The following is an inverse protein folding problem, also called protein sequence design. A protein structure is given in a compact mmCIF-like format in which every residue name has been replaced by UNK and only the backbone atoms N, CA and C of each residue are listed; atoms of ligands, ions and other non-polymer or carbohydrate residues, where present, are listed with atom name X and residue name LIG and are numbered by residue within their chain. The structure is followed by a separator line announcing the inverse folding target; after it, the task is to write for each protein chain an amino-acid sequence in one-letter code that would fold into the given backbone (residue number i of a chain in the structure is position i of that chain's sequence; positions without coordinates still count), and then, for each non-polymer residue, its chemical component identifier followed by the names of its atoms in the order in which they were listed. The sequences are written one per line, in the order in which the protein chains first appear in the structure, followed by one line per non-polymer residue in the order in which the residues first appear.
data_IF_405394491468
#
_entry.id   IF_405394491468
#
_cell.length_a   1.000
_cell.length_b   1.000
_cell.length_c   1.000
_cell.angle_alpha   90.00
_cell.angle_beta   90.00
_cell.angle_gamma   90.00
#
_symmetry.space_group_name_H-M   'P 1'
#
loop_
_entity.id
_entity.type
_entity.pdbx_description
1 polymer ?
#
# COMPACT_ATOMS: atom_id res chain seq x y z
N UNK A 1 9.70 25.08 -15.93
CA UNK A 1 10.07 24.84 -17.39
C UNK A 1 9.48 24.21 -18.17
N UNK A 2 8.90 24.88 -19.20
CA UNK A 2 8.14 24.67 -20.21
C UNK A 2 8.61 25.97 -21.03
N UNK A 3 9.70 26.72 -21.33
CA UNK A 3 10.30 27.56 -22.32
C UNK A 3 10.26 26.45 -23.81
N UNK A 4 8.78 26.27 -24.36
CA UNK A 4 8.95 26.55 -25.40
C UNK A 4 8.60 27.24 -26.97
N UNK A 5 9.61 27.18 -27.44
CA UNK A 5 9.00 28.12 -28.55
C UNK A 5 8.56 29.58 -29.02
N UNK A 6 9.70 30.70 -28.60
CA UNK A 6 9.40 31.88 -28.86
C UNK A 6 10.77 31.89 -28.81
N UNK A 7 11.37 32.21 -30.70
CA UNK A 7 12.71 32.79 -31.10
C UNK A 7 12.31 34.18 -30.25
N UNK A 8 12.73 34.40 -29.47
CA UNK A 8 12.88 36.15 -28.89
C UNK A 8 13.55 36.50 -29.66
N UNK A 9 13.52 37.43 -30.57
CA UNK A 9 13.73 38.78 -30.98
C UNK A 9 13.67 40.22 -30.40
N UNK A 10 13.96 40.04 -29.34
CA UNK A 10 14.03 41.08 -29.00
C UNK A 10 15.15 42.06 -28.26
N UNK A 11 15.90 42.44 -29.13
CA UNK A 11 17.32 43.36 -28.86
C UNK A 11 16.94 44.10 -28.03
N UNK A 12 17.02 43.98 -26.67
CA UNK A 12 16.57 44.47 -25.17
C UNK A 12 17.79 44.66 -24.69
N UNK A 13 19.33 45.50 -25.99
CA UNK A 13 20.42 45.83 -24.75
C UNK A 13 21.59 45.39 -25.73
N UNK A 14 21.93 46.26 -26.46
CA UNK A 14 22.97 47.18 -27.05
C UNK A 14 22.97 47.77 -28.35
N UNK A 15 23.05 49.43 -28.25
CA UNK A 15 23.65 50.22 -29.08
C UNK A 15 23.30 50.36 -30.63
N UNK A 16 22.30 51.61 -30.77
CA UNK A 16 21.49 51.41 -32.33
C UNK A 16 22.47 51.74 -33.38
N UNK A 17 22.86 50.24 -34.29
CA UNK A 17 23.32 50.67 -35.84
C UNK A 17 22.07 50.08 -36.59
N UNK A 18 21.80 51.12 -37.61
CA UNK A 18 20.86 50.98 -38.56
C UNK A 18 19.61 51.01 -37.89
N UNK A 19 18.36 51.73 -37.98
CA UNK A 19 17.38 52.38 -38.02
C UNK A 19 16.10 51.06 -38.38
N UNK A 20 16.63 49.92 -39.33
CA UNK A 20 15.77 48.76 -39.91
C UNK A 20 14.81 47.75 -39.42
N UNK A 21 15.98 47.38 -37.99
CA UNK A 21 15.47 45.80 -37.66
C UNK A 21 14.64 46.32 -36.52
N UNK A 22 14.42 47.70 -35.90
CA UNK A 22 13.99 47.29 -34.54
C UNK A 22 12.53 47.61 -35.11
N UNK A 23 11.82 48.06 -36.20
CA UNK A 23 10.43 47.90 -36.26
C UNK A 23 9.70 47.33 -37.41
N UNK A 24 10.32 45.93 -37.39
CA UNK A 24 9.68 45.08 -38.23
C UNK A 24 8.45 44.24 -37.04
N UNK A 25 7.53 44.29 -37.73
CA UNK A 25 5.94 43.56 -37.14
C UNK A 25 6.17 42.31 -37.86
N UNK A 26 6.94 41.45 -37.21
CA UNK A 26 7.04 39.97 -37.98
C UNK A 26 5.71 39.46 -38.22
N UNK A 27 4.18 39.61 -37.63
CA UNK A 27 3.27 39.45 -37.16
C UNK A 27 2.49 39.38 -39.02
N UNK A 28 2.75 41.20 -38.93
CA UNK A 28 2.55 41.39 -40.26
C UNK A 28 2.96 41.05 -41.75
N UNK A 29 4.18 41.23 -41.30
CA UNK A 29 4.95 40.22 -42.31
C UNK A 29 5.27 38.88 -42.45
N UNK A 30 4.72 38.00 -41.71
CA UNK A 30 4.01 36.92 -42.08
C UNK A 30 2.99 36.78 -42.95
N UNK A 31 1.60 37.60 -42.61
CA UNK A 31 0.51 37.79 -42.90
C UNK A 31 0.63 38.10 -44.45
N UNK A 32 2.15 38.92 -45.10
CA UNK A 32 2.05 39.48 -46.24
C UNK A 32 2.66 38.95 -46.81
N UNK A 33 3.38 37.50 -46.47
CA UNK A 33 3.98 36.06 -46.70
C UNK A 33 4.06 35.48 -47.69
N UNK A 34 4.55 34.80 -48.59
CA UNK A 34 3.93 33.66 -49.57
C UNK A 34 3.77 32.57 -48.81
N UNK A 35 4.67 31.93 -47.73
CA UNK A 35 4.28 30.88 -47.15
C UNK A 35 2.74 31.19 -46.07
N UNK A 36 2.13 32.75 -45.56
CA UNK A 36 0.91 32.42 -45.11
C UNK A 36 -0.27 32.24 -46.36
N UNK A 37 0.27 32.90 -47.64
CA UNK A 37 -0.91 32.51 -48.60
C UNK A 37 -0.61 31.06 -48.83
N UNK A 38 0.53 29.79 -48.99
CA UNK A 38 0.72 29.03 -49.47
C UNK A 38 -0.09 28.13 -48.01
N UNK A 39 0.25 28.37 -46.81
CA UNK A 39 -0.84 27.77 -45.41
C UNK A 39 -2.45 27.86 -46.17
N UNK A 40 -2.17 28.82 -46.44
CA UNK A 40 -3.86 29.44 -46.27
C UNK A 40 -4.80 28.97 -47.66
N UNK A 41 -3.64 28.76 -48.66
CA UNK A 41 -4.50 27.93 -49.98
C UNK A 41 -4.34 26.94 -49.43
N UNK A 42 -3.53 26.10 -49.06
CA UNK A 42 -3.43 24.52 -47.96
C UNK A 42 -4.52 24.12 -47.47
N UNK A 43 -4.86 25.24 -46.31
CA UNK A 43 -6.03 24.87 -45.81
C UNK A 43 -7.50 25.21 -46.81
N UNK A 44 -7.83 25.98 -47.82
CA UNK A 44 -8.72 25.90 -47.90
C UNK A 44 -9.19 24.43 -49.31
N UNK A 45 -7.86 23.66 -49.49
CA UNK A 45 -8.02 22.52 -50.28
C UNK A 45 -8.99 21.39 -49.97
N UNK A 46 -10.14 20.81 -50.71
CA UNK A 46 -10.86 20.13 -50.31
C UNK A 46 -10.79 19.09 -49.93
N UNK A 47 -11.38 18.71 -48.50
CA UNK A 47 -11.42 17.47 -47.96
C UNK A 47 -10.51 18.08 -46.33
N UNK A 48 -9.74 19.48 -46.46
CA UNK A 48 -9.13 20.10 -44.98
C UNK A 48 -9.51 20.43 -44.11
N UNK A 49 -10.31 21.92 -44.60
CA UNK A 49 -11.54 22.70 -43.82
C UNK A 49 -12.26 22.23 -44.67
N UNK A 50 -12.99 22.18 -45.68
CA UNK A 50 -14.07 22.10 -46.53
C UNK A 50 -14.66 20.05 -46.45
N UNK A 51 -15.78 20.28 -46.90
CA UNK A 51 -16.18 18.56 -47.10
C UNK A 51 -15.01 18.35 -48.69
N UNK A 52 -14.73 17.20 -48.91
CA UNK A 52 -14.60 16.49 -50.30
C UNK A 52 -15.65 16.41 -51.36
N UNK A 53 -15.56 17.15 -52.38
CA UNK A 53 -16.57 17.01 -53.58
C UNK A 53 -16.23 15.48 -54.16
N UNK A 54 -15.37 14.44 -54.02
CA UNK A 54 -15.43 13.46 -54.13
C UNK A 54 -16.04 12.35 -53.36
N UNK A 55 -16.63 12.83 -52.43
CA UNK A 55 -18.06 11.75 -51.57
C UNK A 55 -16.57 11.13 -50.69
N UNK A 56 -15.82 11.26 -50.06
CA UNK A 56 -14.51 10.67 -49.26
C UNK A 56 -15.80 10.92 -47.95
N UNK A 57 -15.68 9.46 -47.00
CA UNK A 57 -16.35 9.45 -45.74
C UNK A 57 -15.26 10.37 -44.48
N UNK A 58 -16.36 10.89 -43.77
CA UNK A 58 -15.37 11.15 -42.82
C UNK A 58 -15.07 10.44 -41.76
N UNK A 59 -13.79 10.51 -41.49
CA UNK A 59 -12.76 9.69 -40.44
C UNK A 59 -13.35 9.81 -39.73
N UNK A 60 -14.35 9.40 -39.13
CA UNK A 60 -15.59 8.94 -37.71
C UNK A 60 -14.31 7.80 -36.71
N UNK A 61 -13.46 8.63 -35.53
CA UNK A 61 -12.91 7.88 -35.04
C UNK A 61 -13.80 7.22 -33.90
N UNK A 62 -14.71 6.18 -33.76
CA UNK A 62 -15.87 5.44 -33.01
C UNK A 62 -15.09 5.23 -31.83
N UNK A 63 -13.86 4.56 -31.55
CA UNK A 63 -13.54 4.04 -30.90
C UNK A 63 -12.60 4.93 -29.80
N UNK A 64 -12.84 5.59 -28.63
CA UNK A 64 -11.62 6.52 -27.44
C UNK A 64 -10.42 5.79 -27.76
N UNK A 65 -9.88 4.55 -28.29
CA UNK A 65 -8.86 3.69 -27.93
C UNK A 65 -8.67 2.97 -29.32
N UNK A 66 -7.60 2.71 -29.61
CA UNK A 66 -7.10 1.71 -30.85
C UNK A 66 -7.14 -0.18 -30.76
N UNK A 67 -6.59 -0.37 -29.50
CA UNK A 67 -6.75 -1.69 -28.45
C UNK A 67 -7.75 -2.40 -27.89
N UNK A 68 -8.15 -3.17 -27.89
CA UNK A 68 -9.26 -3.69 -27.20
C UNK A 68 -9.47 -4.18 -25.88
N UNK A 69 -9.97 -3.69 -24.90
CA UNK A 69 -10.12 -4.27 -23.18
C UNK A 69 -8.73 -5.09 -22.77
N UNK A 70 -8.91 -6.43 -23.46
CA UNK A 70 -8.27 -7.28 -23.30
C UNK A 70 -6.57 -7.14 -23.52
N UNK A 71 -6.62 -7.05 -24.60
CA UNK A 71 -5.20 -6.75 -24.84
C UNK A 71 -4.57 -5.28 -23.93
N UNK A 72 -5.14 -4.35 -23.50
CA UNK A 72 -4.79 -3.46 -22.81
C UNK A 72 -4.16 -4.00 -21.70
N UNK A 73 -5.26 -4.70 -20.92
CA UNK A 73 -5.65 -5.55 -19.75
C UNK A 73 -3.85 -6.70 -19.64
N UNK A 74 -3.61 -7.09 -20.54
CA UNK A 74 -2.48 -8.20 -21.03
C UNK A 74 -1.29 -7.86 -21.11
N UNK A 75 -1.29 -6.65 -21.99
CA UNK A 75 -0.06 -5.94 -22.07
C UNK A 75 0.34 -5.14 -20.82
N UNK A 76 -0.87 -4.58 -19.81
CA UNK A 76 -0.18 -4.08 -18.59
C UNK A 76 -0.01 -4.55 -17.42
N UNK A 77 -0.69 -6.11 -17.80
CA UNK A 77 -0.11 -7.20 -16.26
C UNK A 77 1.44 -7.57 -16.86
N UNK A 78 1.58 -7.83 -17.72
CA UNK A 78 2.82 -7.87 -18.38
C UNK A 78 3.66 -7.87 -18.10
N UNK A 79 3.40 -5.96 -18.53
CA UNK A 79 4.66 -4.57 -18.56
C UNK A 79 4.74 -4.39 -16.63
N UNK A 80 3.98 -4.75 -15.72
CA UNK A 80 3.51 -4.60 -14.53
C UNK A 80 4.83 -5.37 -13.51
N UNK A 81 4.57 -7.13 -14.15
CA UNK A 81 5.41 -8.09 -13.84
C UNK A 81 6.63 -7.80 -14.07
N UNK A 82 6.91 -7.27 -15.59
CA UNK A 82 8.44 -7.52 -15.75
C UNK A 82 9.25 -6.16 -15.11
N UNK A 83 8.29 -4.98 -15.01
CA UNK A 83 9.27 -4.29 -14.05
C UNK A 83 9.45 -4.56 -12.77
N UNK A 84 8.88 -5.16 -11.81
CA UNK A 84 9.26 -5.41 -11.00
C UNK A 84 9.86 -6.60 -10.58
N UNK A 85 10.13 -7.38 -11.61
CA UNK A 85 10.95 -8.10 -12.12
C UNK A 85 12.37 -7.79 -12.35
N UNK A 86 12.72 -6.69 -13.07
CA UNK A 86 13.65 -6.06 -13.71
C UNK A 86 13.91 -4.75 -12.82
N UNK A 87 13.50 -4.10 -11.61
CA UNK A 87 13.63 -3.34 -10.62
C UNK A 87 13.81 -4.31 -9.32
N UNK A 88 14.72 -4.90 -8.81
CA UNK A 88 15.39 -5.66 -8.11
C UNK A 88 15.47 -4.74 -6.73
N UNK A 89 15.52 -3.28 -6.64
CA UNK A 89 15.89 -3.19 -5.96
C UNK A 89 14.58 -2.61 -4.37
N UNK A 90 13.39 -2.41 -5.35
CA UNK A 90 12.28 -2.32 -4.37
C UNK A 90 12.04 -3.79 -4.06
N UNK A 91 12.09 -5.01 -4.37
CA UNK A 91 11.55 -6.60 -3.97
C UNK A 91 12.65 -7.07 -3.31
N UNK A 92 13.88 -6.61 -3.56
CA UNK A 92 15.15 -7.34 -2.62
C UNK A 92 15.19 -6.24 -1.30
N UNK A 93 15.58 -5.10 -1.19
CA UNK A 93 15.26 -4.31 -0.24
C UNK A 93 14.11 -4.79 0.78
N UNK A 94 12.94 -5.35 0.31
CA UNK A 94 11.91 -5.83 0.99
C UNK A 94 11.96 -6.94 1.79
N UNK A 95 12.92 -7.88 0.71
CA UNK A 95 13.33 -9.86 1.33
C UNK A 95 14.21 -9.21 2.35
N UNK A 96 15.63 -8.70 2.19
CA UNK A 96 16.61 -8.31 2.87
C UNK A 96 16.25 -7.54 4.02
N UNK A 97 15.31 -6.41 4.19
CA UNK A 97 14.88 -6.06 5.69
C UNK A 97 14.17 -6.80 6.21
N UNK A 98 13.31 -7.32 5.69
CA UNK A 98 12.67 -8.88 6.43
C UNK A 98 13.28 -10.17 7.06
N UNK A 99 14.41 -10.04 6.13
CA UNK A 99 14.96 -11.09 6.80
C UNK A 99 16.12 -10.66 8.10
N UNK A 100 16.76 -9.39 8.03
CA UNK A 100 16.95 -8.33 9.06
C UNK A 100 16.14 -8.30 10.64
N UNK A 101 15.05 -8.24 10.30
CA UNK A 101 13.92 -8.30 11.15
C UNK A 101 13.85 -9.28 11.76
N UNK A 102 14.00 -10.56 11.23
CA UNK A 102 13.77 -12.10 11.44
C UNK A 102 15.09 -12.14 12.78
N UNK A 103 16.31 -11.78 11.49
CA UNK A 103 17.49 -12.66 13.11
C UNK A 103 17.40 -11.26 13.97
N UNK A 104 17.60 -10.08 14.04
CA UNK A 104 16.99 -8.98 15.20
C UNK A 104 15.95 -9.48 16.45
N UNK A 105 14.48 -9.49 16.24
CA UNK A 105 13.71 -9.99 16.78
C UNK A 105 13.32 -11.45 17.07
N UNK A 106 13.58 -12.69 16.14
CA UNK A 106 13.70 -14.03 15.77
C UNK A 106 14.40 -14.19 17.42
N UNK A 107 15.43 -13.87 17.50
CA UNK A 107 16.07 -14.12 18.05
C UNK A 107 16.02 -14.17 19.74
N UNK A 108 15.29 -13.14 20.16
CA UNK A 108 14.58 -12.60 21.13
C UNK A 108 14.10 -13.71 21.71
N UNK A 109 12.88 -14.45 20.96
CA UNK A 109 12.01 -15.30 20.90
C UNK A 109 12.67 -17.22 20.97
N UNK A 110 13.99 -17.02 20.96
CA UNK A 110 14.26 -18.34 21.16
C UNK A 110 14.56 -18.93 22.29
N UNK A 111 13.88 -19.75 22.91
CA UNK A 111 13.45 -21.01 23.70
C UNK A 111 12.55 -19.98 24.64
N UNK A 112 11.82 -19.35 24.23
CA UNK A 112 11.12 -18.01 24.62
C UNK A 112 9.96 -19.04 26.03
N UNK A 113 9.55 -19.18 27.07
CA UNK A 113 8.38 -19.32 28.25
C UNK A 113 7.31 -19.09 27.93
N UNK A 114 6.43 -19.02 27.26
CA UNK A 114 5.15 -17.65 27.03
C UNK A 114 3.97 -18.33 27.99
N UNK A 115 4.61 -19.71 29.29
CA UNK A 115 3.65 -19.46 30.18
C UNK A 115 3.78 -18.85 30.99
N UNK A 116 5.29 -17.88 31.23
CA UNK A 116 5.08 -16.68 32.08
C UNK A 116 4.27 -15.33 31.55
N UNK A 117 4.16 -14.68 32.67
CA UNK A 117 3.54 -13.02 32.30
C UNK A 117 4.85 -12.77 31.66
N UNK A 118 5.83 -12.17 32.05
CA UNK A 118 6.91 -11.44 31.65
C UNK A 118 7.26 -11.64 29.95
N UNK A 119 7.26 -13.62 29.62
CA UNK A 119 7.56 -14.28 28.29
C UNK A 119 6.40 -13.99 27.05
N UNK A 120 5.25 -13.92 27.91
CA UNK A 120 3.74 -13.48 27.22
C UNK A 120 4.44 -12.29 26.71
N UNK A 121 4.38 -11.04 27.46
CA UNK A 121 4.87 -9.97 26.94
C UNK A 121 5.14 -9.62 25.79
N UNK A 122 6.53 -10.42 26.46
CA UNK A 122 7.92 -10.33 25.21
C UNK A 122 7.69 -10.73 24.02
N UNK A 123 6.93 -12.00 23.70
CA UNK A 123 6.08 -12.68 22.80
C UNK A 123 5.19 -11.64 21.78
N UNK A 124 4.56 -11.17 22.70
CA UNK A 124 3.51 -10.03 22.02
C UNK A 124 3.62 -9.16 21.75
N UNK A 125 5.10 -8.35 22.14
CA UNK A 125 5.55 -6.91 21.91
C UNK A 125 6.58 -7.69 20.53
N UNK A 126 7.49 -8.56 20.68
CA UNK A 126 7.62 -8.91 19.14
C UNK A 126 7.18 -9.09 18.45
N UNK A 127 5.81 -9.83 18.31
CA UNK A 127 4.82 -9.86 17.08
C UNK A 127 4.13 -8.94 16.75
N UNK A 128 4.13 -7.72 17.63
CA UNK A 128 3.27 -6.61 17.51
C UNK A 128 4.71 -5.68 16.49
N UNK A 129 6.07 -5.49 17.01
CA UNK A 129 7.11 -4.42 16.47
C UNK A 129 7.62 -5.60 15.30
N UNK A 130 7.15 -6.90 14.53
CA UNK A 130 7.61 -6.98 13.89
C UNK A 130 6.91 -7.13 12.41
N UNK A 131 5.63 -7.29 12.89
CA UNK A 131 4.45 -7.07 11.74
C UNK A 131 4.37 -5.83 11.63
N UNK A 132 4.51 -4.47 12.54
CA UNK A 132 4.15 -3.09 12.49
C UNK A 132 5.70 -2.96 11.20
N UNK A 133 6.80 -3.12 11.71
CA UNK A 133 8.08 -2.83 10.78
C UNK A 133 7.82 -3.32 9.45
N UNK A 134 7.43 -5.12 9.05
CA UNK A 134 7.23 -5.47 7.79
C UNK A 134 6.21 -4.18 6.85
N UNK A 135 4.94 -3.72 7.72
CA UNK A 135 4.13 -3.09 7.20
C UNK A 135 4.75 -1.68 6.85
N UNK A 136 5.08 -0.84 7.94
CA UNK A 136 6.00 0.20 7.13
C UNK A 136 7.05 0.39 6.74
N UNK A 137 7.98 -0.15 6.64
CA UNK A 137 8.88 -0.85 5.13
C UNK A 137 8.41 -0.46 3.82
N UNK A 138 7.16 -1.85 3.52
CA UNK A 138 6.40 -2.16 2.59
C UNK A 138 5.65 -0.56 2.46
N UNK A 139 4.99 -0.08 3.30
CA UNK A 139 4.53 1.57 2.65
C UNK A 139 5.95 2.45 2.37
N UNK A 140 6.60 2.44 3.54
CA UNK A 140 7.90 3.12 2.75
C UNK A 140 8.56 3.00 1.38
N UNK A 141 8.36 2.00 1.10
CA UNK A 141 9.48 1.29 -0.15
C UNK A 141 8.75 1.78 -1.59
N UNK A 142 7.36 1.61 -1.70
CA UNK A 142 6.22 1.67 -2.61
C UNK A 142 6.30 3.16 -3.15
N UNK A 143 5.96 3.93 -1.80
CA UNK A 143 6.00 5.26 -2.26
C UNK A 143 6.81 5.85 -3.44
N UNK A 144 8.77 5.80 -3.26
CA UNK A 144 9.35 6.37 -4.50
C UNK A 144 8.83 5.57 -6.05
N UNK A 145 8.89 3.96 -5.65
CA UNK A 145 8.26 3.01 -6.58
C UNK A 145 6.84 3.90 -8.05
N UNK A 146 6.26 4.01 -6.45
CA UNK A 146 4.63 4.28 -7.76
C UNK A 146 4.66 5.63 -8.00
N UNK A 147 5.35 6.61 -7.24
CA UNK A 147 5.08 8.05 -7.90
C UNK A 147 6.40 8.16 -9.16
N UNK A 148 7.07 7.45 -9.47
CA UNK A 148 8.01 6.80 -11.18
C UNK A 148 6.90 6.67 -11.90
N UNK A 149 6.27 5.74 -11.54
CA UNK A 149 5.36 4.99 -12.56
C UNK A 149 3.78 6.35 -12.71
N UNK A 150 3.74 7.07 -11.91
CA UNK A 150 2.79 7.82 -12.02
C UNK A 150 2.96 8.56 -13.13
N UNK A 151 4.10 8.78 -13.59
CA UNK A 151 4.53 10.03 -14.49
C UNK A 151 4.59 9.53 -15.73
N UNK A 152 4.72 8.30 -15.78
CA UNK A 152 5.16 7.81 -17.11
C UNK A 152 3.12 7.36 -16.97
N UNK A 153 2.17 7.16 -16.32
CA UNK A 153 1.12 7.15 -16.59
C UNK A 153 0.17 8.36 -17.10
N UNK A 154 0.71 9.42 -16.74
CA UNK A 154 -0.20 11.03 -17.24
C UNK A 154 0.23 11.01 -18.58
N UNK A 155 1.23 10.54 -18.92
CA UNK A 155 1.80 10.78 -20.15
C UNK A 155 1.26 9.77 -21.57
N UNK A 156 1.27 8.50 -20.62
CA UNK A 156 0.18 7.36 -21.28
C UNK A 156 -1.24 7.57 -21.32
N UNK A 157 -1.85 7.79 -20.76
CA UNK A 157 -3.05 8.79 -20.59
C UNK A 157 -3.72 10.07 -21.35
N UNK A 158 -2.38 11.03 -21.32
CA UNK A 158 -2.94 12.06 -22.59
C UNK A 158 -3.14 11.32 -23.82
N UNK A 159 -2.15 10.53 -24.14
CA UNK A 159 -2.29 9.86 -25.50
C UNK A 159 -3.38 8.66 -25.34
N UNK A 160 -4.39 8.79 -24.72
CA UNK A 160 -5.30 7.93 -24.67
C UNK A 160 -4.89 6.21 -24.92
N UNK A 161 -3.49 5.79 -24.71
CA UNK A 161 -3.28 4.86 -24.83
C UNK A 161 -3.56 3.25 -23.99
N UNK A 162 -4.38 3.60 -23.22
CA UNK A 162 -5.17 2.54 -22.30
C UNK A 162 -6.19 3.02 -21.74
N UNK A 163 -6.76 2.83 -20.86
CA UNK A 163 -8.08 2.66 -19.56
C UNK A 163 -7.38 2.88 -18.21
N UNK A 164 -7.24 3.65 -17.56
CA UNK A 164 -6.93 3.80 -16.06
C UNK A 164 -7.52 2.50 -15.22
N UNK A 165 -8.29 1.72 -15.72
CA UNK A 165 -8.95 0.65 -15.14
C UNK A 165 -7.74 -0.64 -15.20
N UNK A 166 -7.27 -0.73 -16.40
CA UNK A 166 -6.70 -1.80 -16.63
C UNK A 166 -4.74 -1.58 -15.99
N UNK A 167 -4.31 -0.32 -16.07
CA UNK A 167 -3.32 0.34 -15.32
C UNK A 167 -3.44 0.00 -13.77
N UNK A 168 -4.34 0.27 -13.17
CA UNK A 168 -4.58 -0.34 -12.26
C UNK A 168 -4.86 -1.77 -11.35
N UNK A 169 -5.12 -2.28 -12.28
CA UNK A 169 -5.44 -3.71 -12.45
C UNK A 169 -3.96 -4.40 -12.14
N UNK A 170 -3.57 -4.02 -13.92
CA UNK A 170 -2.35 -4.54 -13.65
C UNK A 170 -1.27 -4.10 -12.33
N UNK A 171 -0.99 -3.25 -12.04
CA UNK A 171 -0.15 -2.35 -10.47
C UNK A 171 -0.67 -3.33 -9.52
N UNK A 172 -1.97 -3.69 -9.06
CA UNK A 172 -2.82 -4.53 -8.17
C UNK A 172 -2.01 -6.01 -8.04
N UNK A 173 -2.14 -6.62 -9.41
CA UNK A 173 -1.90 -8.47 -9.44
C UNK A 173 -0.38 -8.14 -9.39
N UNK A 174 0.56 -7.48 -9.70
CA UNK A 174 1.57 -7.69 -9.79
C UNK A 174 2.65 -7.09 -8.29
N UNK A 175 1.65 -7.16 -7.45
CA UNK A 175 2.22 -6.39 -6.06
C UNK A 175 1.66 -7.84 -4.85
N UNK A 176 0.93 -8.62 -5.53
CA UNK A 176 0.53 -9.49 -4.58
C UNK A 176 1.47 -10.70 -5.16
N UNK A 177 2.55 -11.37 -5.55
CA UNK A 177 3.34 -12.64 -5.71
C UNK A 177 4.14 -12.49 -5.12
N UNK A 178 4.83 -11.07 -5.11
CA UNK A 178 6.16 -10.75 -4.37
C UNK A 178 5.99 -10.29 -3.35
N UNK A 179 4.85 -9.66 -2.64
CA UNK A 179 4.65 -9.67 -1.18
C UNK A 179 4.33 -10.99 -0.47
N UNK A 180 3.77 -11.89 -0.79
CA UNK A 180 3.33 -13.16 -0.37
C UNK A 180 4.73 -13.72 -0.55
N UNK A 181 5.53 -13.81 -1.09
CA UNK A 181 6.63 -14.91 -1.48
C UNK A 181 7.94 -13.77 -0.38
N UNK A 182 7.66 -12.65 -0.16
CA UNK A 182 8.80 -11.87 0.93
C UNK A 182 7.90 -12.55 2.45
N UNK A 183 6.73 -12.12 2.56
CA UNK A 183 5.81 -12.98 4.02
C UNK A 183 6.11 -14.13 4.20
N UNK A 184 6.42 -15.10 2.87
CA UNK A 184 6.81 -16.31 3.41
C UNK A 184 8.65 -16.67 3.99
N UNK A 185 9.20 -15.95 2.92
CA UNK A 185 10.72 -15.82 3.64
C UNK A 185 10.59 -15.20 4.83
N UNK A 186 9.86 -14.19 5.22
CA UNK A 186 9.84 -13.77 6.48
C UNK A 186 9.17 -15.19 8.38
N UNK A 187 8.03 -15.71 7.55
CA UNK A 187 7.67 -16.29 8.60
C UNK A 187 8.14 -17.86 8.41
N UNK A 188 8.86 -18.27 7.42
CA UNK A 188 9.42 -19.41 7.61
C UNK A 188 10.69 -19.87 8.38
N UNK A 189 11.34 -18.54 8.78
CA UNK A 189 12.27 -18.64 9.39
C UNK A 189 11.48 -17.89 11.00
N UNK A 190 10.54 -16.42 10.77
CA UNK A 190 10.33 -16.33 12.66
C UNK A 190 9.68 -17.12 13.05
N UNK A 191 8.78 -18.08 12.80
CA UNK A 191 7.90 -19.10 13.16
C UNK A 191 8.40 -20.04 13.91
N UNK A 192 9.41 -20.90 13.08
CA UNK A 192 10.36 -21.97 13.65
C UNK A 192 10.76 -21.53 14.90
N UNK A 193 11.71 -20.05 14.87
CA UNK A 193 12.12 -19.36 16.09
C UNK A 193 11.18 -19.06 17.15
N UNK A 194 10.09 -18.74 17.18
CA UNK A 194 9.73 -18.84 18.47
C UNK A 194 8.68 -19.89 19.04
N UNK A 195 9.69 -21.32 18.48
CA UNK A 195 9.11 -22.92 18.97
C UNK A 195 7.94 -23.21 18.42
N UNK A 196 6.77 -22.95 17.87
CA UNK A 196 5.90 -23.20 17.46
C UNK A 196 6.07 -24.15 15.83
N UNK A 197 5.52 -25.62 15.75
CA UNK A 197 5.58 -26.08 15.13
C UNK A 197 4.59 -26.64 14.17
N UNK A 198 3.29 -26.09 14.50
CA UNK A 198 2.06 -26.42 13.44
C UNK A 198 1.70 -25.74 12.42
N UNK A 199 1.85 -26.59 11.29
CA UNK A 199 1.93 -26.51 9.92
C UNK A 199 0.43 -25.30 9.64
N UNK A 200 -0.32 -25.55 10.09
CA UNK A 200 -1.59 -25.00 9.64
C UNK A 200 -1.31 -23.85 10.39
N UNK A 201 -1.24 -23.23 11.33
CA UNK A 201 -1.13 -22.29 12.67
C UNK A 201 -0.39 -21.13 11.49
N UNK A 202 0.91 -21.51 10.84
CA UNK A 202 2.20 -20.80 10.78
C UNK A 202 1.23 -20.56 8.98
N UNK A 203 0.65 -21.65 8.24
CA UNK A 203 0.18 -20.75 7.30
C UNK A 203 -1.12 -19.94 6.91
N UNK A 204 -1.58 -19.97 8.14
CA UNK A 204 -2.29 -18.70 8.35
C UNK A 204 -1.95 -17.76 9.15
N UNK A 205 -0.98 -17.41 10.12
CA UNK A 205 0.42 -16.35 10.02
C UNK A 205 0.93 -15.81 8.73
N UNK A 206 1.31 -16.52 8.21
CA UNK A 206 1.69 -16.82 6.65
C UNK A 206 1.21 -15.39 6.01
N UNK A 207 -0.29 -16.12 5.57
CA UNK A 207 -0.99 -15.63 5.13
C UNK A 207 -1.72 -14.07 5.55
N UNK A 208 -2.07 -14.17 6.76
CA UNK A 208 -2.78 -12.78 7.34
C UNK A 208 -1.52 -11.54 7.63
N UNK A 209 -0.08 -12.27 7.37
CA UNK A 209 0.81 -11.49 7.78
C UNK A 209 1.22 -10.79 6.32
N UNK A 210 0.83 -11.63 5.39
CA UNK A 210 1.07 -10.97 3.81
C UNK A 210 -0.10 -10.00 3.27
N UNK A 211 -1.47 -10.56 3.91
CA UNK A 211 -2.27 -9.56 3.43
C UNK A 211 -2.35 -7.95 4.08
N UNK A 212 -1.15 -8.16 5.31
CA UNK A 212 -1.39 -7.13 5.90
C UNK A 212 -0.29 -5.93 5.54
N UNK A 213 0.89 -6.98 4.68
CA UNK A 213 2.15 -5.67 4.05
C UNK A 213 1.02 -5.36 3.03
N UNK A 214 0.55 -6.66 2.22
CA UNK A 214 -0.65 -6.20 0.64
C UNK A 214 -1.15 -4.82 1.25
N UNK A 215 -2.42 -4.49 2.10
CA UNK A 215 -2.82 -3.46 3.16
C UNK A 215 -1.80 -2.88 2.96
N UNK A 216 -0.91 -2.22 3.65
CA UNK A 216 0.38 -1.27 3.79
C UNK A 216 1.00 -0.83 2.58
N UNK A 217 1.28 -1.47 2.02
CA UNK A 217 1.44 -1.48 -0.43
C UNK A 217 0.36 -0.71 -0.41
N UNK A 218 -1.12 -0.79 -0.41
CA UNK A 218 -1.89 -0.64 -0.94
C UNK A 218 -2.33 1.08 -0.37
N UNK A 219 -1.96 1.01 0.71
CA UNK A 219 -2.01 2.24 1.60
C UNK A 219 -1.41 3.25 1.14
N UNK A 220 0.01 2.69 0.66
CA UNK A 220 1.21 3.93 0.23
C UNK A 220 0.70 3.95 -1.57
N UNK A 221 0.27 3.23 -2.06
CA UNK A 221 -0.39 3.85 -3.69
C UNK A 221 -1.21 4.45 -3.50
N UNK A 222 -2.42 4.29 -2.71
CA UNK A 222 -3.52 5.26 -2.36
C UNK A 222 -2.99 6.68 -2.12
N UNK A 223 -1.90 7.19 -1.74
CA UNK A 223 -1.77 8.04 -0.78
C UNK A 223 -0.34 8.82 -2.10
N UNK A 224 -0.25 8.03 -2.77
CA UNK A 224 0.51 8.75 -4.19
C UNK A 224 -0.24 8.94 -4.65
N UNK A 225 -1.35 8.18 -4.98
CA UNK A 225 -2.51 8.66 -6.35
C UNK A 225 -3.27 10.03 -5.82
N UNK A 226 -3.73 10.04 -4.70
CA UNK A 226 -3.88 11.57 -3.79
C UNK A 226 -3.04 12.41 -3.90
N UNK A 227 -2.07 12.11 -3.27
CA UNK A 227 -0.97 13.43 -2.93
C UNK A 227 -0.32 14.29 -3.90
N UNK A 228 0.37 15.29 -4.23
CA UNK A 228 1.14 15.89 -5.38
C UNK A 228 2.76 15.38 -6.04
N UNK A 229 3.11 15.18 -4.11
CA UNK A 229 4.25 14.56 -4.41
C UNK A 229 4.53 13.47 -3.90
N UNK A 230 6.00 12.84 -3.33
CA UNK A 230 6.54 11.48 -2.68
C UNK A 230 6.84 11.94 -1.81
N UNK A 231 7.17 13.21 -1.13
CA UNK A 231 7.35 13.48 0.23
C UNK A 231 6.37 13.77 0.75
N UNK A 232 4.92 14.79 -0.08
CA UNK A 232 3.97 14.71 1.00
C UNK A 232 3.36 13.70 1.16
N UNK A 233 3.55 12.82 0.39
CA UNK A 233 2.74 10.87 0.73
C UNK A 233 3.80 10.51 2.07
N UNK A 234 4.82 11.11 1.65
CA UNK A 234 5.59 10.20 3.13
C UNK A 234 4.82 10.80 4.01
N UNK A 235 5.33 12.31 4.68
CA UNK A 235 5.18 12.79 5.69
C UNK A 235 3.40 12.41 6.30
N UNK A 236 2.09 12.83 5.32
CA UNK A 236 1.24 12.55 5.39
C UNK A 236 0.83 11.07 6.51
N UNK A 237 1.28 10.14 5.11
CA UNK A 237 1.65 8.82 5.75
C UNK A 237 1.95 8.14 7.33
N UNK A 238 3.03 8.77 7.28
CA UNK A 238 3.83 8.79 8.89
C UNK A 238 2.73 9.19 9.38
N UNK A 239 2.17 10.29 9.54
CA UNK A 239 1.30 10.84 10.70
C UNK A 239 0.29 9.88 11.04
N UNK A 240 -0.23 9.31 9.96
CA UNK A 240 -1.74 8.77 9.66
C UNK A 240 -1.10 7.33 10.13
N UNK A 241 0.41 6.80 9.77
CA UNK A 241 0.83 5.24 10.20
C UNK A 241 0.82 5.32 11.88
N UNK A 242 1.14 6.85 12.20
CA UNK A 242 1.45 6.94 13.86
C UNK A 242 0.59 6.84 14.80
N UNK A 243 -0.89 7.16 14.22
CA UNK A 243 -2.08 7.02 14.88
C UNK A 243 -2.47 5.94 15.01
N UNK A 244 -2.46 5.26 13.84
CA UNK A 244 -2.64 3.78 13.64
C UNK A 244 -1.52 3.04 14.31
N UNK A 245 -0.88 3.10 14.50
CA UNK A 245 0.33 2.16 15.01
C UNK A 245 -0.28 2.41 16.93
N UNK A 246 -0.32 3.60 17.42
CA UNK A 246 -0.43 3.50 18.81
C UNK A 246 -2.39 3.10 18.92
N UNK A 247 -3.03 3.59 18.10
CA UNK A 247 -4.57 2.55 18.38
C UNK A 247 -4.71 1.20 17.72
N UNK A 248 -3.37 0.37 17.25
CA UNK A 248 -3.80 -1.00 16.89
C UNK A 248 -3.81 -1.69 18.18
N UNK A 249 -3.97 -1.78 19.83
CA UNK A 249 -4.24 -2.08 20.88
C UNK A 249 -3.51 -2.87 21.19
N UNK A 250 -1.51 -2.90 21.09
CA UNK A 250 -0.70 -3.48 21.82
C UNK A 250 -0.28 -1.73 22.94
N UNK A 251 0.16 -0.77 22.36
CA UNK A 251 0.52 -0.23 23.68
C UNK A 251 0.11 1.69 23.31
N UNK A 252 -1.21 2.03 23.76
CA UNK A 252 -1.72 0.92 25.27
C UNK A 252 -2.13 -0.71 24.83
N UNK A 253 -2.69 -1.01 25.59
CA UNK A 253 -3.63 -1.93 25.46
C UNK A 253 -5.37 -1.87 25.09
N UNK A 254 -5.60 -2.72 24.24
CA UNK A 254 -6.91 -2.30 23.50
C UNK A 254 -7.97 -1.99 25.14
N UNK A 255 -7.43 -2.57 25.95
CA UNK A 255 -8.66 -2.84 26.83
C UNK A 255 -8.43 -1.42 27.88
N UNK A 256 -7.12 -0.97 27.87
CA UNK A 256 -6.86 0.48 28.15
C UNK A 256 -7.27 1.77 27.72
N UNK A 257 -7.82 1.81 26.22
CA UNK A 257 -8.16 2.86 24.81
C UNK A 257 -9.35 3.52 26.20
N UNK A 258 -9.41 4.71 25.90
CA UNK A 258 -10.88 5.37 26.69
C UNK A 258 -11.77 5.30 26.03
N UNK A 259 -13.18 5.70 26.17
CA UNK A 259 -14.35 4.87 25.44
C UNK A 259 -14.22 6.30 24.47
N UNK A 260 -13.68 7.16 24.66
CA UNK A 260 -13.84 8.85 23.48
C UNK A 260 -12.94 8.31 22.59
N UNK A 261 -12.21 7.37 22.22
CA UNK A 261 -11.20 7.27 21.67
C UNK A 261 -11.29 5.67 20.71
N UNK A 262 -12.51 4.78 21.16
CA UNK A 262 -12.84 3.55 21.01
C UNK A 262 -12.79 3.75 19.02
N UNK A 263 -13.32 4.49 19.09
CA UNK A 263 -13.88 4.37 17.22
C UNK A 263 -12.46 4.69 16.73
N UNK A 264 -11.17 5.09 17.00
CA UNK A 264 -9.93 5.31 16.60
C UNK A 264 -9.33 3.78 16.40
N UNK A 265 -9.69 3.15 17.42
CA UNK A 265 -9.19 1.75 17.56
C UNK A 265 -10.15 0.77 16.34
N UNK A 266 -11.25 1.42 16.22
CA UNK A 266 -12.11 0.48 15.43
C UNK A 266 -11.89 0.24 13.53
N UNK A 267 -11.27 1.72 13.61
CA UNK A 267 -10.85 2.06 11.81
C UNK A 267 -9.37 1.74 11.66
N UNK A 268 -8.54 1.70 12.66
CA UNK A 268 -7.43 1.12 12.56
C UNK A 268 -7.00 -0.34 12.23
N UNK A 269 -6.50 -0.06 11.02
CA UNK A 269 -7.10 -1.57 10.09
C UNK A 269 -5.70 -2.76 10.91
N UNK A 270 -4.95 -2.13 11.32
CA UNK A 270 -3.39 -2.73 12.14
C UNK A 270 -4.13 -3.64 13.55
N UNK A 271 -4.94 -3.31 13.79
CA UNK A 271 -5.75 -4.01 14.92
C UNK A 271 -6.00 -5.77 14.85
N UNK A 272 -6.92 -5.27 13.76
CA UNK A 272 -7.52 -6.56 12.75
C UNK A 272 -6.05 -7.54 12.42
N UNK A 273 -5.37 -7.38 12.06
CA UNK A 273 -4.06 -7.83 11.47
C UNK A 273 -3.68 -7.98 12.85
N UNK A 274 -3.03 -7.25 13.62
CA UNK A 274 -2.41 -8.24 14.99
C UNK A 274 -3.43 -9.22 16.07
N UNK A 275 -4.95 -8.74 15.97
CA UNK A 275 -5.43 -9.76 17.02
C UNK A 275 -5.55 -11.18 16.05
N UNK A 276 -5.63 -11.34 14.51
CA UNK A 276 -5.63 -12.83 14.15
C UNK A 276 -4.41 -13.37 14.34
N UNK A 277 -3.14 -12.19 14.64
CA UNK A 277 -1.85 -13.03 15.17
C UNK A 277 -1.82 -13.52 16.50
N UNK A 278 -2.09 -12.82 16.72
CA UNK A 278 -1.98 -12.95 18.24
C UNK A 278 -2.98 -14.04 18.86
N UNK A 279 -4.62 -14.76 18.21
CA UNK A 279 -5.42 -15.43 18.60
C UNK A 279 -4.75 -17.00 17.80
N UNK A 280 -4.25 -16.77 16.97
CA UNK A 280 -3.71 -18.06 15.94
C UNK A 280 -2.58 -18.53 16.87
N UNK A 281 -2.19 -17.84 17.63
CA UNK A 281 -0.74 -18.08 18.85
C UNK A 281 -1.53 -18.49 20.06
N UNK A 282 -1.89 -17.86 20.20
CA UNK A 282 -2.04 -18.19 21.51
C UNK A 282 -3.40 -17.82 22.62
N UNK A 283 -4.59 -18.09 21.29
CA UNK A 283 -5.84 -17.76 21.61
C UNK A 283 -6.62 -19.38 21.66
N UNK A 284 -6.32 -20.71 21.16
CA UNK A 284 -7.02 -21.79 20.80
C UNK A 284 -6.77 -22.64 21.46
N UNK A 285 -7.79 -22.55 22.62
CA UNK A 285 -8.42 -23.17 23.71
C UNK A 285 -9.50 -23.91 23.23
N UNK A 286 -9.81 -25.24 22.94
CA UNK A 286 -11.20 -25.78 23.29
C UNK A 286 -12.04 -25.70 24.27
N UNK A 287 -11.51 -25.85 25.57
CA UNK A 287 -11.84 -26.03 26.74
C UNK A 287 -11.39 -25.57 27.85
N UNK A 288 -12.05 -24.56 28.47
CA UNK A 288 -11.31 -23.17 29.79
C UNK A 288 -10.93 -24.17 30.64
N UNK A 289 -9.98 -24.24 31.18
CA UNK A 289 -9.36 -24.88 32.35
C UNK A 289 -10.96 -23.65 33.53
N UNK A 290 -10.59 -25.02 34.79
CA UNK A 290 -11.70 -24.24 35.49
C UNK A 290 -10.59 -23.53 36.70
N UNK A 291 -10.83 -22.78 37.31
CA UNK A 291 -9.83 -22.16 38.55
C UNK A 291 -11.14 -22.75 39.72
N UNK A 292 -10.18 -23.85 40.46
CA UNK A 292 -10.86 -23.86 41.67
C UNK A 292 -10.27 -23.27 42.92
N UNK A 293 -11.33 -22.11 43.47
CA UNK A 293 -10.78 -21.28 44.67
C UNK A 293 -10.01 -22.27 45.79
N UNK A 294 -10.74 -23.53 45.84
CA UNK A 294 -10.75 -23.98 47.32
C UNK A 294 -9.10 -24.79 47.30
N UNK A 295 -8.89 -25.18 46.00
CA UNK A 295 -7.25 -25.90 45.80
C UNK A 295 -6.11 -25.35 45.14
N UNK A 296 -6.99 -23.60 45.23
CA UNK A 296 -6.11 -22.60 44.57
C UNK A 296 -5.32 -23.59 42.93
N UNK A 297 -5.63 -24.17 42.53
CA UNK A 297 -4.86 -24.54 41.43
C UNK A 297 -6.28 -24.94 40.12
N UNK A 298 -5.69 -24.81 39.27
CA UNK A 298 -6.68 -25.24 37.36
C UNK A 298 -6.88 -26.50 37.33
N UNK A 299 -8.34 -26.94 37.12
CA UNK A 299 -8.71 -27.85 36.94
C UNK A 299 -9.34 -28.34 35.11
N UNK A 300 -8.64 -29.49 34.30
CA UNK A 300 -8.68 -29.67 33.49
C UNK A 300 -8.04 -29.00 32.06
N UNK A 301 -6.85 -28.99 32.68
CA UNK A 301 -5.98 -27.71 32.34
C UNK A 301 -5.47 -28.63 31.17
N UNK A 302 -5.45 -28.60 29.76
CA UNK A 302 -4.64 -29.07 28.20
C UNK A 302 -3.40 -28.98 27.99
N UNK A 303 -2.77 -29.42 27.26
CA UNK A 303 -1.29 -29.07 26.93
C UNK A 303 -1.35 -28.50 26.02
N UNK A 304 -2.22 -27.28 25.52
CA UNK A 304 -2.31 -26.10 24.33
C UNK A 304 -1.63 -25.06 25.11
N UNK A 305 -1.15 -24.38 24.36
CA UNK A 305 -0.57 -23.09 25.31
C UNK A 305 -1.60 -22.27 25.45
N UNK A 306 -2.79 -22.05 24.65
CA UNK A 306 -3.71 -21.13 24.94
C UNK A 306 -4.26 -21.72 26.25
N UNK A 307 -4.46 -22.94 26.85
CA UNK A 307 -4.87 -23.24 27.66
C UNK A 307 -4.36 -23.13 29.20
N UNK A 308 -3.13 -23.22 28.92
CA UNK A 308 -2.08 -23.01 30.35
C UNK A 308 -2.20 -22.02 31.39
N UNK A 309 -2.01 -22.18 32.39
CA UNK A 309 -2.54 -20.80 33.28
C UNK A 309 -0.86 -20.57 33.41
N UNK A 310 -1.36 -18.82 33.37
CA UNK A 310 -0.17 -17.77 33.09
C UNK A 310 0.25 -17.76 34.85
N UNK A 311 1.66 -17.72 34.66
CA UNK A 311 2.71 -17.50 36.02
C UNK A 311 3.21 -16.24 36.01
N UNK A 312 3.43 -15.93 37.25
CA UNK A 312 4.21 -14.79 37.99
C UNK A 312 3.22 -13.38 36.89
N UNK A 313 1.98 -13.71 36.95
CA UNK A 313 0.99 -12.64 36.72
C UNK A 313 1.02 -11.85 38.12
N UNK A 314 1.25 -10.48 38.29
CA UNK A 314 1.00 -9.48 38.75
C UNK A 314 -0.59 -9.64 39.89
N UNK A 315 -0.23 -9.40 40.99
CA UNK A 315 -1.48 -8.94 41.95
C UNK A 315 -2.90 -8.44 41.42
N UNK A 316 -2.77 -7.43 40.86
CA UNK A 316 -3.66 -6.82 40.01
C UNK A 316 -4.72 -7.26 38.67
N UNK A 317 -4.25 -8.40 38.14
CA UNK A 317 -4.31 -9.20 37.04
C UNK A 317 -5.11 -10.64 37.64
N UNK A 318 -4.66 -10.55 38.84
CA UNK A 318 -5.57 -12.56 39.15
C UNK A 318 -4.52 -13.30 38.54
N UNK A 319 -5.36 -14.43 38.95
CA UNK A 319 -5.41 -15.72 38.11
C UNK A 319 -5.53 -15.78 36.85
N UNK A 320 -5.47 -16.40 35.65
CA UNK A 320 -6.06 -16.63 34.53
C UNK A 320 -5.22 -16.95 33.60
N UNK A 321 -5.53 -17.81 32.36
CA UNK A 321 -4.99 -18.35 31.42
C UNK A 321 -4.11 -17.37 30.61
N UNK A 322 -3.53 -18.03 29.38
CA UNK A 322 -3.00 -17.06 28.24
C UNK A 322 -3.85 -16.84 27.58
N UNK A 323 -4.74 -17.38 27.36
CA UNK A 323 -6.22 -17.17 26.70
C UNK A 323 -6.58 -15.83 27.23
N UNK A 324 -7.10 -15.91 28.47
CA UNK A 324 -7.96 -15.19 29.25
C UNK A 324 -7.08 -14.19 29.29
N UNK A 325 -5.62 -13.84 29.66
CA UNK A 325 -4.97 -12.92 29.44
C UNK A 325 -4.89 -11.80 27.92
N UNK A 326 -5.57 -12.67 27.24
CA UNK A 326 -4.78 -11.98 25.41
C UNK A 326 -6.76 -11.34 25.67
N UNK A 327 -7.35 -12.14 25.90
CA UNK A 327 -8.99 -11.47 25.55
C UNK A 327 -8.96 -10.33 26.70
N UNK A 328 -9.08 -10.46 27.46
CA UNK A 328 -8.92 -9.25 29.00
C UNK A 328 -8.11 -8.16 28.61
N UNK A 329 -6.96 -8.00 28.60
CA UNK A 329 -5.55 -6.86 28.07
C UNK A 329 -5.98 -6.34 26.77
N UNK A 330 -5.78 -6.98 25.69
CA UNK A 330 -5.81 -7.27 24.87
C UNK A 330 -6.93 -7.06 23.51
N UNK A 331 -8.45 -7.29 24.47
CA UNK A 331 -9.24 -7.36 23.58
C UNK A 331 -9.15 -8.49 22.16
N UNK A 332 -8.42 -9.13 22.00
CA UNK A 332 -8.02 -10.20 20.97
C UNK A 332 -9.03 -11.59 21.54
N UNK A 333 -9.75 -11.78 20.99
CA UNK A 333 -10.62 -13.13 20.63
C UNK A 333 -10.55 -13.99 19.56
N UNK A 334 -10.51 -15.21 19.89
CA UNK A 334 -10.36 -16.11 19.44
C UNK A 334 -11.48 -16.41 18.34
N UNK A 335 -12.41 -16.17 18.79
CA UNK A 335 -13.95 -16.40 18.33
C UNK A 335 -14.08 -15.67 17.09
N UNK A 336 -13.60 -14.73 17.49
CA UNK A 336 -13.19 -13.24 16.42
C UNK A 336 -12.34 -13.37 15.07
N UNK A 337 -11.60 -14.44 15.06
CA UNK A 337 -10.66 -14.92 14.23
C UNK A 337 -11.21 -14.29 12.71
N UNK A 338 -12.21 -15.28 12.17
CA UNK A 338 -12.92 -14.83 10.78
C UNK A 338 -13.11 -13.57 10.64
N UNK A 339 -13.98 -13.06 11.68
CA UNK A 339 -14.44 -11.57 11.66
C UNK A 339 -13.40 -10.32 11.39
N UNK A 340 -12.45 -10.94 12.23
CA UNK A 340 -11.03 -9.99 11.68
C UNK A 340 -10.81 -10.32 10.28
N UNK A 341 -10.44 -11.33 10.01
CA UNK A 341 -10.22 -11.89 8.67
C UNK A 341 -10.91 -10.97 7.67
N UNK A 342 -12.56 -10.59 7.50
CA UNK A 342 -13.15 -10.07 6.78
C UNK A 342 -12.91 -8.87 6.65
N UNK A 343 -12.38 -8.15 8.11
CA UNK A 343 -12.41 -6.66 7.94
C UNK A 343 -10.71 -6.38 7.31
N UNK A 344 -9.89 -7.10 7.39
CA UNK A 344 -8.85 -7.23 6.53
C UNK A 344 -9.29 -6.98 4.67
N UNK A 345 -10.02 -7.71 4.89
CA UNK A 345 -10.40 -7.88 3.14
C UNK A 345 -11.47 -6.80 2.82
N UNK A 346 -12.09 -5.89 4.16
CA UNK A 346 -12.99 -4.59 3.85
C UNK A 346 -11.72 -3.72 3.35
N UNK A 347 -11.25 -3.17 4.17
CA UNK A 347 -10.08 -2.12 4.30
C UNK A 347 -9.10 -2.47 2.78
N UNK A 348 -8.75 -3.68 2.33
CA UNK A 348 -8.14 -3.58 1.47
C UNK A 348 -8.85 -3.29 0.46
N UNK A 349 -10.28 -3.76 0.60
CA UNK A 349 -11.09 -3.22 -0.79
C UNK A 349 -11.34 -1.91 -0.92
N UNK A 350 -11.46 -1.23 0.27
CA UNK A 350 -11.23 0.38 0.56
C UNK A 350 -10.45 0.98 0.03
N UNK A 351 -9.52 0.67 0.36
CA UNK A 351 -7.98 1.48 -0.31
C UNK A 351 -7.56 1.14 -1.72
N UNK A 352 -8.37 -0.22 -2.06
CA UNK A 352 -8.14 -0.41 -3.88
C UNK A 352 -9.58 0.89 -4.30
N UNK A 353 -10.43 0.39 -3.47
CA UNK A 353 -11.41 1.71 -4.57
C UNK A 353 -10.84 3.16 -4.34
N UNK A 354 -10.69 3.75 -3.09
CA UNK A 354 -10.03 4.81 -3.41
C UNK A 354 -9.11 4.91 -4.16
N UNK A 355 -7.83 3.99 -4.46
CA UNK A 355 -6.99 4.62 -5.16
C UNK A 355 -7.57 4.36 -6.69
N UNK A 356 -8.57 3.54 -7.14
CA UNK A 356 -9.07 3.78 -8.60
C UNK A 356 -9.48 5.04 -8.42
N UNK A 357 -10.45 5.06 -7.51
CA UNK A 357 -10.65 7.15 -7.82
C UNK A 357 -9.82 8.32 -7.71
N UNK A 358 -8.87 7.62 -6.99
CA UNK A 358 -7.84 8.53 -6.58
C UNK A 358 -7.34 8.99 -8.40
N UNK A 359 -6.83 8.03 -9.07
CA UNK A 359 -6.30 7.45 -10.36
C UNK A 359 -7.45 7.95 -11.55
N UNK A 360 -8.90 7.93 -11.06
CA UNK A 360 -9.20 8.17 -12.04
C UNK A 360 -9.99 9.51 -12.51
N UNK A 361 -9.84 10.60 -11.34
CA UNK A 361 -10.47 11.44 -11.22
C UNK A 361 -9.23 13.07 -10.71
N UNK A 362 -8.41 12.35 -10.08
CA UNK A 362 -7.16 13.37 -9.27
C UNK A 362 -6.04 13.69 -10.80
N UNK A 363 -5.74 14.69 -10.75
CA UNK A 363 -4.67 14.90 -11.79
C UNK A 363 -3.75 15.64 -11.68
N UNK A 364 -2.43 15.62 -10.99
CA UNK A 364 -1.35 16.88 -10.45
C UNK A 364 -0.58 17.78 -11.56
N UNK A 365 -1.08 17.14 -12.96
CA UNK A 365 -0.10 18.20 -13.61
C UNK A 365 -1.08 19.29 -14.35
N UNK A 366 -2.70 19.10 -13.81
CA UNK A 366 -2.91 20.82 -14.09
C UNK A 366 -2.77 21.64 -12.57
N UNK A 367 -2.11 22.15 -12.92
CA UNK A 367 -2.32 23.55 -11.52
C UNK A 367 -2.57 24.68 -11.79
#
# INVERSE_FOLDING_TARGET
MLECIGAGVAGAGEKPTTDAAVNVDFVQHFRESKEQQALLDGLDRPGVSKPSAGGMHEMIFTSKRAASSMTQLRMLVGRFLAIYWRTPSYTLTRIMTSLCLVIVFGLVLVNGEYTSYQGLNAAVGVIFMTTQYNGIIAYVGTLPFTGHERESYYRERASQTYNALWYFVGATFAEIPYIFFSGFMFTVIFYPLMGFTSVTTWLLYWINLSLFILMQTYLGQLFIYTLPSVEVAAIVGVLINAIFLLFAGFNPPAGSIPDGYKWLYHITPQQYSLSILMTILFGNCPEDPTYDDATQTYINVRSELACQPLQNTPLSIGHTTVKGYIADVFKMEYDDMWSNFGYVFIFLFVFRFLSLLALRYINHQKR
#
